data_IF_762742487460
#
_entry.id   IF_762742487460
#
_cell.length_a   1.000
_cell.length_b   1.000
_cell.length_c   1.000
_cell.angle_alpha   90.00
_cell.angle_beta   90.00
_cell.angle_gamma   90.00
#
_symmetry.space_group_name_H-M   'P 1'
#
loop_
_entity.id
_entity.type
_entity.pdbx_description
1 polymer ?
#
# COMPACT_ATOMS: atom_id res chain seq x y z
N UNK A 1 -7.63 7.20 -22.59
CA UNK A 1 -7.74 6.42 -23.12
C UNK A 1 -8.82 5.39 -22.00
N UNK A 2 -9.61 4.99 -22.33
CA UNK A 2 -10.65 3.73 -21.77
C UNK A 2 -9.81 2.30 -21.60
N UNK A 3 -9.29 1.99 -20.35
CA UNK A 3 -8.82 0.99 -20.04
C UNK A 3 -8.88 -0.31 -20.45
N UNK A 4 -8.72 -0.63 -21.01
CA UNK A 4 -8.84 -2.09 -22.01
C UNK A 4 -7.98 -3.29 -22.06
N UNK A 5 -8.52 -4.05 -21.76
CA UNK A 5 -7.54 -5.91 -21.65
C UNK A 5 -7.09 -6.30 -22.75
N UNK A 6 -6.03 -6.37 -22.48
CA UNK A 6 -4.82 -6.66 -23.58
C UNK A 6 -5.22 -8.21 -23.40
N UNK A 7 -5.37 -8.93 -22.36
CA UNK A 7 -5.46 -10.52 -22.79
C UNK A 7 -6.97 -10.43 -22.35
N UNK A 8 -8.20 -10.93 -22.63
CA UNK A 8 -9.39 -10.51 -22.22
C UNK A 8 -9.64 -11.97 -21.65
N UNK A 9 -8.88 -13.34 -22.73
CA UNK A 9 -9.17 -14.54 -21.72
C UNK A 9 -8.09 -14.90 -20.24
N UNK A 10 -7.70 -14.45 -20.17
CA UNK A 10 -6.62 -14.66 -18.90
C UNK A 10 -7.66 -13.91 -17.97
N UNK A 11 -8.11 -12.46 -18.32
CA UNK A 11 -8.52 -11.60 -17.56
C UNK A 11 -10.35 -12.29 -16.82
N UNK A 12 -11.00 -12.57 -17.87
CA UNK A 12 -11.94 -13.40 -17.67
C UNK A 12 -11.97 -15.36 -16.66
N UNK A 13 -10.70 -15.62 -16.97
CA UNK A 13 -10.53 -17.07 -16.27
C UNK A 13 -10.43 -16.35 -14.59
N UNK A 14 -9.37 -15.23 -14.56
CA UNK A 14 -8.92 -14.59 -13.40
C UNK A 14 -10.43 -14.27 -12.84
N UNK A 15 -11.37 -13.35 -13.20
CA UNK A 15 -12.49 -12.98 -12.70
C UNK A 15 -13.46 -14.36 -11.99
N UNK A 16 -12.95 -15.40 -12.59
CA UNK A 16 -13.84 -16.67 -12.55
C UNK A 16 -13.31 -17.44 -11.08
N UNK A 17 -12.00 -16.77 -10.78
CA UNK A 17 -11.30 -17.84 -9.75
C UNK A 17 -12.03 -16.44 -8.24
N UNK A 18 -12.45 -18.08 -7.49
CA UNK A 18 -12.56 -17.18 -6.50
C UNK A 18 -11.33 -17.16 -5.43
N UNK A 19 -10.96 -16.65 -4.94
CA UNK A 19 -10.10 -16.52 -3.96
C UNK A 19 -10.64 -16.64 -2.31
N UNK A 20 -11.88 -16.19 -2.52
CA UNK A 20 -12.31 -16.22 -1.14
C UNK A 20 -13.48 -17.16 -0.59
N UNK A 21 -13.59 -18.23 -1.63
CA UNK A 21 -14.21 -19.84 -1.00
C UNK A 21 -13.54 -20.64 -1.11
N UNK A 22 -13.46 -21.50 0.01
CA UNK A 22 -12.99 -22.74 0.71
C UNK A 22 -13.99 -23.26 1.28
N UNK A 23 -14.48 -24.19 0.68
CA UNK A 23 -15.47 -24.96 1.58
C UNK A 23 -14.87 -25.72 2.69
N UNK A 24 -13.81 -26.07 2.36
CA UNK A 24 -12.82 -27.30 3.01
C UNK A 24 -11.50 -26.71 3.76
N UNK A 25 -11.06 -25.40 3.63
CA UNK A 25 -10.11 -24.78 4.25
C UNK A 25 -10.51 -23.41 4.72
N UNK A 26 -9.11 -22.54 5.31
CA UNK A 26 -9.51 -21.23 5.50
C UNK A 26 -9.56 -20.46 4.42
N UNK A 27 -10.27 -19.60 3.82
CA UNK A 27 -9.81 -18.80 2.26
C UNK A 27 -8.62 -17.86 2.55
N UNK A 28 -7.70 -17.08 1.42
CA UNK A 28 -7.05 -16.16 1.84
C UNK A 28 -7.24 -15.29 2.29
N UNK A 29 -8.44 -14.44 2.19
CA UNK A 29 -9.40 -13.52 3.02
C UNK A 29 -9.51 -13.38 4.32
N UNK A 30 -9.38 -15.14 4.99
CA UNK A 30 -9.39 -15.34 6.30
C UNK A 30 -8.28 -15.04 6.88
N UNK A 31 -7.31 -16.20 6.15
CA UNK A 31 -5.54 -16.11 6.77
C UNK A 31 -5.07 -14.62 6.76
N UNK A 32 -6.01 -13.46 5.35
CA UNK A 32 -5.14 -12.36 5.22
C UNK A 32 -5.56 -11.43 6.71
N UNK A 33 -6.99 -11.77 7.03
CA UNK A 33 -7.57 -10.78 8.02
C UNK A 33 -7.18 -11.41 9.30
N UNK A 34 -6.10 -12.42 9.67
CA UNK A 34 -5.68 -12.98 10.64
C UNK A 34 -3.78 -12.32 10.84
N UNK A 35 -3.53 -11.78 9.57
CA UNK A 35 -2.07 -11.41 9.48
C UNK A 35 -1.83 -10.28 9.78
N UNK A 36 -2.67 -9.64 9.08
CA UNK A 36 -2.64 -8.47 9.13
C UNK A 36 -3.40 -7.66 9.83
N UNK A 37 -4.45 -8.09 10.35
CA UNK A 37 -5.90 -7.23 11.55
C UNK A 37 -6.38 -6.67 11.15
N UNK A 38 -6.20 -6.22 10.29
CA UNK A 38 -7.41 -5.59 8.86
C UNK A 38 -8.78 -5.77 8.71
N UNK A 39 -10.10 -5.32 8.08
CA UNK A 39 -11.03 -5.53 8.34
C UNK A 39 -11.27 -6.43 7.20
N UNK A 40 -12.22 -7.39 6.98
CA UNK A 40 -12.42 -7.90 6.02
C UNK A 40 -12.88 -7.55 4.30
N UNK A 41 -13.24 -6.26 4.32
CA UNK A 41 -13.26 -5.23 3.55
C UNK A 41 -11.93 -5.08 2.46
N UNK A 42 -11.17 -4.16 3.32
CA UNK A 42 -10.16 -4.34 3.22
C UNK A 42 -8.92 -5.23 2.50
N UNK A 43 -9.46 -6.79 3.35
CA UNK A 43 -8.45 -8.11 2.94
C UNK A 43 -9.52 -8.38 1.70
N UNK A 44 -10.72 -8.32 1.22
CA UNK A 44 -11.03 -8.41 -0.04
C UNK A 44 -10.67 -7.46 -1.17
N UNK A 45 -10.37 -6.29 -1.21
CA UNK A 45 -9.87 -5.44 -1.88
C UNK A 45 -8.76 -5.62 -1.86
N UNK A 46 -8.02 -5.96 -1.36
CA UNK A 46 -6.19 -6.49 -1.27
C UNK A 46 -5.80 -7.91 -2.30
N UNK A 47 -6.99 -8.78 -1.78
CA UNK A 47 -7.40 -9.73 -3.29
C UNK A 47 -7.54 -9.50 -4.19
N UNK A 48 -8.46 -8.00 -4.54
CA UNK A 48 -8.79 -7.96 -5.90
C UNK A 48 -7.62 -7.16 -6.55
N UNK A 49 -6.94 -6.21 -5.63
CA UNK A 49 -5.39 -5.58 -6.00
C UNK A 49 -4.62 -6.89 -6.51
N UNK A 50 -4.47 -8.16 -6.04
CA UNK A 50 -3.62 -9.21 -6.02
C UNK A 50 -4.00 -9.53 -7.59
N UNK A 51 -5.52 -9.90 -7.64
CA UNK A 51 -5.75 -10.37 -9.10
C UNK A 51 -5.52 -9.73 -10.14
N UNK A 52 -5.66 -7.83 -10.29
CA UNK A 52 -4.94 -7.39 -11.16
C UNK A 52 -3.70 -7.54 -11.24
N UNK A 53 -2.78 -7.68 -10.18
CA UNK A 53 -1.38 -7.87 -10.55
C UNK A 53 -0.87 -8.96 -11.27
N UNK A 54 -1.57 -10.26 -10.80
CA UNK A 54 -1.90 -11.70 -11.56
C UNK A 54 -1.71 -11.73 -13.13
N UNK A 55 -3.27 -10.92 -13.37
CA UNK A 55 -3.21 -10.55 -14.97
C UNK A 55 -2.51 -9.66 -15.57
N UNK A 56 -1.40 -8.31 -14.89
CA UNK A 56 -0.33 -8.13 -15.52
C UNK A 56 0.81 -8.80 -15.96
N UNK A 57 1.21 -9.49 -15.03
CA UNK A 57 2.53 -10.33 -14.31
C UNK A 57 2.25 -11.74 -15.54
N UNK A 58 1.04 -11.98 -15.54
CA UNK A 58 0.50 -13.04 -16.61
C UNK A 58 0.11 -12.86 -17.95
N UNK A 59 -0.22 -11.66 -18.14
CA UNK A 59 0.18 -10.82 -19.94
C UNK A 59 1.06 -10.43 -20.14
N UNK A 60 2.26 -10.34 -19.49
CA UNK A 60 3.89 -9.28 -19.82
C UNK A 60 4.60 -10.47 -20.08
N UNK A 61 5.05 -10.46 -20.66
CA UNK A 61 7.12 -10.99 -21.27
C UNK A 61 7.96 -9.72 -20.22
N UNK A 62 7.72 -8.89 -20.26
CA UNK A 62 8.58 -8.22 -18.83
C UNK A 62 8.34 -8.36 -17.47
N UNK A 63 9.76 -8.35 -16.83
CA UNK A 63 9.44 -8.62 -15.51
C UNK A 63 8.55 -7.62 -15.07
N UNK A 64 7.90 -7.87 -14.19
CA UNK A 64 7.00 -6.90 -13.32
C UNK A 64 7.20 -7.22 -11.46
N UNK A 65 7.08 -6.19 -10.90
CA UNK A 65 7.09 -6.31 -9.37
C UNK A 65 6.41 -5.45 -8.43
N UNK A 66 5.35 -6.44 -7.67
CA UNK A 66 3.98 -5.82 -6.94
C UNK A 66 4.35 -4.76 -5.99
N UNK A 67 3.53 -4.23 -5.66
CA UNK A 67 3.55 -3.57 -4.47
C UNK A 67 3.81 -4.27 -2.98
N UNK A 68 4.45 -3.97 -1.25
CA UNK A 68 4.83 -4.85 -0.65
C UNK A 68 3.63 -5.46 -0.28
N UNK A 69 2.22 -4.77 -0.26
CA UNK A 69 1.19 -5.14 0.27
C UNK A 69 0.47 -6.55 -0.55
N UNK A 70 0.51 -5.80 -1.74
CA UNK A 70 0.14 -6.82 -2.80
C UNK A 70 1.23 -8.55 -2.59
N UNK A 71 2.48 -8.18 -2.49
CA UNK A 71 3.30 -8.89 -2.73
C UNK A 71 3.07 -9.90 -1.66
N UNK A 72 2.22 -9.41 0.24
CA UNK A 72 1.91 -10.08 1.47
C UNK A 72 1.37 -11.28 0.60
N UNK A 73 0.34 -10.72 -0.45
CA UNK A 73 -0.70 -11.49 -0.71
C UNK A 73 -0.77 -12.59 -1.43
N UNK A 74 0.71 -12.60 -2.20
CA UNK A 74 1.14 -13.38 -2.84
C UNK A 74 1.84 -14.34 -2.82
N UNK A 75 2.56 -14.05 -1.42
CA UNK A 75 3.45 -14.77 -0.63
C UNK A 75 2.74 -15.95 0.67
N UNK A 76 1.62 -15.45 0.89
CA UNK A 76 0.49 -16.05 1.39
C UNK A 76 -0.79 -16.62 0.29
N UNK A 77 -0.45 -16.51 -0.72
CA UNK A 77 -1.15 -17.71 -1.44
C UNK A 77 -0.35 -18.75 -2.23
N UNK A 78 1.00 -18.17 -2.55
CA UNK A 78 1.89 -19.52 -2.74
C UNK A 78 2.40 -20.08 -1.57
N UNK A 79 2.42 -20.38 -0.34
CA UNK A 79 2.36 -20.58 0.94
C UNK A 79 1.73 -22.48 1.07
N UNK A 80 0.12 -21.97 0.43
CA UNK A 80 -0.69 -23.29 -0.09
C UNK A 80 -0.05 -23.81 -1.42
N UNK A 81 0.77 -24.49 -2.07
CA UNK A 81 1.61 -25.13 -3.30
C UNK A 81 0.52 -25.74 -3.45
N UNK A 82 -0.48 -26.64 -3.09
CA UNK A 82 -1.10 -27.23 -4.20
C UNK A 82 -2.44 -25.98 -4.33
N UNK A 83 -2.91 -25.07 -3.62
CA UNK A 83 -3.37 -24.02 -4.07
C UNK A 83 -2.70 -23.23 -5.49
N UNK A 84 -1.76 -23.02 -5.30
CA UNK A 84 -0.89 -22.04 -5.97
C UNK A 84 -0.40 -22.69 -6.85
N UNK A 85 0.47 -23.76 -6.80
CA UNK A 85 1.18 -24.49 -7.94
C UNK A 85 0.75 -25.68 -8.19
N UNK A 86 -0.10 -26.05 -8.07
CA UNK A 86 -1.15 -27.44 -8.54
C UNK A 86 -2.32 -27.27 -9.18
N UNK A 87 -2.84 -25.58 -8.40
CA UNK A 87 -4.33 -25.63 -9.09
C UNK A 87 -4.32 -24.47 -10.09
N UNK A 88 -3.94 -22.97 -9.12
CA UNK A 88 -4.19 -21.80 -9.95
C UNK A 88 -3.10 -21.32 -10.73
N UNK A 89 -1.85 -21.84 -10.96
CA UNK A 89 -0.86 -21.25 -11.80
C UNK A 89 -1.25 -22.37 -13.34
N UNK A 90 -1.70 -23.44 -13.21
CA UNK A 90 -1.64 -24.01 -14.27
C UNK A 90 -3.29 -23.88 -15.05
N UNK A 91 -4.26 -23.56 -14.02
CA UNK A 91 -5.82 -23.73 -14.58
C UNK A 91 -5.61 -22.38 -15.33
N UNK A 92 -5.74 -21.20 -13.80
CA UNK A 92 -6.23 -20.38 -14.35
C UNK A 92 -5.19 -18.94 -15.02
N UNK A 93 -3.74 -19.11 -14.45
CA UNK A 93 -2.77 -18.46 -15.96
C UNK A 93 -2.06 -19.39 -16.80
N UNK A 94 -2.39 -20.73 -16.55
CA UNK A 94 -1.94 -21.15 -18.22
C UNK A 94 -0.34 -21.28 -17.98
N UNK A 95 0.54 -20.63 -16.61
CA UNK A 95 2.09 -20.89 -16.58
C UNK A 95 2.32 -20.28 -15.48
N UNK A 96 3.47 -21.20 -14.74
CA UNK A 96 3.77 -21.32 -13.27
C UNK A 96 4.45 -19.95 -13.32
N UNK A 97 3.92 -18.40 -12.37
CA UNK A 97 4.71 -17.69 -11.91
C UNK A 97 5.38 -18.20 -10.77
N UNK A 98 6.75 -18.33 -10.60
CA UNK A 98 7.71 -18.02 -9.84
C UNK A 98 7.52 -17.03 -8.65
N UNK A 99 7.26 -16.66 -7.37
CA UNK A 99 7.98 -15.21 -6.95
C UNK A 99 9.58 -15.83 -6.44
N UNK A 100 9.73 -14.29 -6.37
CA UNK A 100 11.73 -14.41 -6.05
C UNK A 100 11.35 -14.94 -4.66
N UNK A 101 12.21 -15.66 -4.03
CA UNK A 101 12.61 -16.36 -2.67
C UNK A 101 14.20 -15.56 -2.47
N UNK A 102 13.94 -15.13 -1.42
CA UNK A 102 15.35 -14.36 -1.27
C UNK A 102 15.46 -13.30 -0.18
N UNK A 103 16.49 -13.06 0.32
CA UNK A 103 16.84 -12.35 1.60
C UNK A 103 17.42 -10.99 0.99
N UNK A 104 17.67 -10.77 -0.17
CA UNK A 104 17.98 -9.65 -0.95
C UNK A 104 16.92 -8.53 0.04
N UNK A 105 17.50 -7.80 0.18
CA UNK A 105 16.66 -6.22 0.37
C UNK A 105 15.87 -6.13 -0.59
N UNK A 106 14.41 -5.75 -0.47
CA UNK A 106 14.01 -5.05 -1.74
C UNK A 106 14.44 -3.99 -1.88
N UNK A 107 14.40 -3.55 -3.26
CA UNK A 107 15.23 -1.98 -3.92
C UNK A 107 14.33 -1.23 -3.15
N UNK A 108 14.44 -0.61 -2.99
CA UNK A 108 13.06 0.90 -2.67
C UNK A 108 12.28 1.03 -3.43
N UNK A 109 11.35 0.79 -3.63
CA UNK A 109 10.35 1.18 -4.62
C UNK A 109 10.15 2.19 -5.60
N UNK A 110 10.90 3.07 -5.24
CA UNK A 110 11.42 4.39 -6.21
C UNK A 110 12.79 3.92 -7.28
N UNK A 111 13.31 2.99 -6.76
CA UNK A 111 14.53 2.35 -7.38
C UNK A 111 14.37 1.00 -8.03
N UNK A 112 12.62 0.33 -8.04
CA UNK A 112 12.93 -0.70 -8.84
C UNK A 112 12.03 -0.39 -9.60
N UNK A 113 12.51 -0.87 -10.74
CA UNK A 113 12.26 -0.28 -12.20
C UNK A 113 10.89 -1.39 -12.68
N UNK A 114 10.96 -2.10 -12.27
CA UNK A 114 9.82 -3.61 -12.49
C UNK A 114 8.83 -3.18 -12.04
N UNK A 115 9.07 -2.60 -10.36
CA UNK A 115 7.88 -1.86 -10.01
C UNK A 115 6.89 -0.39 -10.83
N UNK A 116 7.72 0.43 -11.07
CA UNK A 116 7.77 1.48 -12.07
C UNK A 116 6.31 0.97 -13.28
N UNK A 117 7.36 -0.05 -13.66
CA UNK A 117 6.43 -0.52 -14.64
C UNK A 117 5.58 -1.39 -14.64
N UNK A 118 5.61 -2.00 -13.25
CA UNK A 118 3.76 -2.65 -13.03
C UNK A 118 2.32 -1.35 -12.81
N UNK A 119 3.07 -0.25 -12.35
CA UNK A 119 2.48 1.37 -12.28
C UNK A 119 2.06 1.33 -13.36
N UNK A 120 2.66 1.58 -14.52
CA UNK A 120 2.34 1.73 -15.69
C UNK A 120 1.60 1.18 -16.69
N UNK A 121 2.07 -0.14 -16.84
CA UNK A 121 0.50 -1.18 -17.41
C UNK A 121 -0.60 -1.46 -16.49
N UNK A 122 -0.15 -1.05 -15.07
CA UNK A 122 -1.48 -0.69 -14.11
C UNK A 122 -2.07 0.16 -14.65
N UNK A 123 -1.83 1.01 -14.68
CA UNK A 123 -2.83 2.34 -15.37
C UNK A 123 -3.13 2.47 -16.69
N UNK A 124 -2.89 1.55 -17.53
CA UNK A 124 -3.20 1.32 -19.28
C UNK A 124 -4.45 0.61 -18.92
N UNK A 125 -4.28 -0.57 -17.78
CA UNK A 125 -4.98 -1.66 -18.17
C UNK A 125 -6.70 -1.27 -17.09
N UNK A 126 -6.09 -1.05 -16.06
CA UNK A 126 -7.40 -0.79 -14.50
C UNK A 126 -8.00 0.89 -14.58
N UNK A 127 -6.83 1.58 -15.00
CA UNK A 127 -6.71 2.77 -14.65
C UNK A 127 -5.80 3.28 -13.45
N UNK A 128 -6.12 4.93 -12.49
CA UNK A 128 -5.43 5.54 -11.57
C UNK A 128 -5.19 4.01 -10.60
N UNK A 129 -4.37 3.53 -9.82
CA UNK A 129 -3.84 2.80 -8.65
C UNK A 129 -4.62 4.03 -7.63
N UNK A 130 -4.80 3.51 -6.44
CA UNK A 130 -4.99 3.50 -5.20
C UNK A 130 -3.94 3.53 -4.40
N UNK A 131 -3.44 4.46 -3.95
CA UNK A 131 -2.13 4.92 -3.53
C UNK A 131 -2.02 3.72 -2.28
N UNK A 132 -2.99 3.74 -1.49
CA UNK A 132 -2.45 2.54 -0.29
C UNK A 132 -2.42 1.29 -0.26
N UNK A 133 -2.57 0.64 -1.70
CA UNK A 133 -2.20 -0.26 -2.50
C UNK A 133 -1.47 -0.27 -3.06
N UNK A 134 -0.83 0.97 -4.13
CA UNK A 134 -0.18 0.79 -4.91
C UNK A 134 0.39 2.39 -4.39
N UNK A 135 1.70 2.04 -3.81
CA UNK A 135 2.15 3.49 -3.26
C UNK A 135 2.94 4.20 -4.25
N UNK A 136 2.95 5.34 -4.33
CA UNK A 136 3.64 6.55 -5.78
C UNK A 136 4.89 6.19 -5.32
N UNK A 137 5.96 5.75 -6.18
CA UNK A 137 7.27 6.20 -5.56
C UNK A 137 7.78 7.68 -5.79
N UNK A 138 7.38 8.16 -6.63
CA UNK A 138 7.63 10.00 -6.40
C UNK A 138 6.82 10.39 -4.94
N UNK A 139 6.36 10.00 -4.10
CA UNK A 139 5.51 10.46 -3.07
C UNK A 139 6.20 10.58 -1.88
N UNK A 140 7.87 10.86 -1.82
CA UNK A 140 8.53 11.06 -0.88
C UNK A 140 8.89 12.56 -0.29
N UNK A 141 8.00 12.91 -0.16
CA UNK A 141 7.56 13.98 0.51
C UNK A 141 8.06 14.16 2.00
N UNK A 142 8.30 12.86 2.28
CA UNK A 142 8.74 13.12 3.50
C UNK A 142 10.89 13.35 3.65
N UNK A 143 11.24 13.39 2.72
CA UNK A 143 12.84 13.71 2.36
C UNK A 143 12.81 14.97 2.34
N UNK A 144 11.93 15.59 2.08
CA UNK A 144 12.06 17.50 1.67
C UNK A 144 11.40 17.71 2.83
N UNK A 145 10.85 17.25 3.54
CA UNK A 145 10.52 17.38 4.91
C UNK A 145 11.27 17.31 5.62
N UNK A 146 12.53 16.51 6.04
CA UNK A 146 13.79 16.41 7.01
C UNK A 146 14.67 17.28 6.33
N UNK A 147 14.90 17.59 5.02
CA UNK A 147 15.58 18.73 4.96
C UNK A 147 15.29 20.48 4.52
N UNK A 148 14.01 20.67 4.85
CA UNK A 148 12.81 21.38 4.74
C UNK A 148 13.29 21.74 6.72
N UNK A 149 12.74 20.94 7.33
CA UNK A 149 13.02 20.93 9.16
C UNK A 149 14.30 21.55 9.31
N UNK A 150 15.44 20.31 8.82
CA UNK A 150 16.90 21.23 9.28
C UNK A 150 17.21 22.25 8.58
N UNK A 151 16.39 22.69 7.33
CA UNK A 151 16.73 24.27 7.28
C UNK A 151 15.86 25.44 7.69
N UNK A 152 15.20 24.72 8.86
CA UNK A 152 13.50 25.57 9.27
C UNK A 152 14.12 25.87 11.01
N UNK A 153 14.87 24.57 10.95
CA UNK A 153 15.67 24.72 12.66
C UNK A 153 17.04 25.54 12.44
N UNK A 154 17.55 25.30 11.18
CA UNK A 154 19.05 26.13 11.52
C UNK A 154 18.72 27.51 11.02
N UNK A 155 17.78 27.95 9.97
CA UNK A 155 17.38 29.46 10.32
C UNK A 155 17.03 30.37 11.55
N UNK A 156 15.86 29.31 12.19
CA UNK A 156 16.04 29.80 13.63
C UNK A 156 17.00 29.47 14.75
N UNK A 157 17.80 28.62 14.74
CA UNK A 157 19.17 28.50 15.22
C UNK A 157 19.93 29.78 14.96
N UNK A 158 20.10 30.43 14.01
CA UNK A 158 20.83 31.33 13.22
C UNK A 158 19.94 32.82 14.08
N UNK A 159 18.93 32.84 13.59
CA UNK A 159 17.52 33.43 13.59
C UNK A 159 17.80 34.11 15.56
N UNK A 160 17.88 33.40 16.13
CA UNK A 160 17.89 33.04 17.54
C UNK A 160 19.16 33.67 18.25
N UNK A 161 20.43 33.54 17.59
CA UNK A 161 21.97 33.85 17.75
C UNK A 161 22.06 35.09 17.51
N UNK A 162 21.43 35.71 16.44
CA UNK A 162 21.90 37.18 16.02
C UNK A 162 20.70 37.66 16.80
N UNK A 163 19.44 38.09 17.50
CA UNK A 163 18.05 38.59 18.41
C UNK A 163 18.53 38.58 19.22
N UNK A 164 18.80 39.20 20.12
CA UNK A 164 19.27 38.70 21.89
C UNK A 164 17.99 38.00 22.29
N UNK A 165 17.93 37.17 22.74
CA UNK A 165 17.45 35.69 23.40
C UNK A 165 16.23 36.03 24.43
N UNK A 166 15.73 37.25 24.40
CA UNK A 166 14.47 37.01 25.42
C UNK A 166 12.86 36.81 24.63
N UNK A 167 12.86 37.72 23.71
CA UNK A 167 11.63 37.87 23.01
C UNK A 167 11.49 36.39 22.29
N UNK A 168 12.25 35.39 21.95
CA UNK A 168 12.08 34.11 20.90
C UNK A 168 12.17 32.99 21.95
N UNK A 169 12.58 32.72 23.31
CA UNK A 169 12.12 32.34 24.80
C UNK A 169 10.83 32.16 25.12
N UNK A 170 9.91 33.47 25.18
CA UNK A 170 9.03 33.89 25.29
C UNK A 170 8.18 33.57 23.87
N UNK A 171 8.22 33.43 22.66
CA UNK A 171 7.45 32.74 21.67
C UNK A 171 7.58 31.40 21.54
N UNK A 172 8.67 30.64 21.81
CA UNK A 172 8.83 29.38 21.95
C UNK A 172 7.98 28.46 23.02
N UNK A 173 7.94 29.52 24.04
CA UNK A 173 7.26 29.16 25.32
C UNK A 173 5.49 28.89 25.17
N UNK A 174 5.11 30.30 24.16
CA UNK A 174 3.89 30.62 23.31
C UNK A 174 3.53 29.33 22.95
N UNK A 175 4.31 29.20 21.68
CA UNK A 175 3.72 28.11 21.04
C UNK A 175 3.67 26.33 21.54
N UNK A 176 4.43 26.42 22.80
CA UNK A 176 4.33 24.82 23.89
C UNK A 176 3.31 24.72 24.37
N UNK A 177 2.92 25.77 25.12
CA UNK A 177 1.37 26.50 25.71
C UNK A 177 0.55 25.89 24.76
N UNK A 178 0.77 27.08 23.38
CA UNK A 178 -0.28 26.65 22.23
C UNK A 178 -0.53 25.14 22.61
N UNK A 179 0.09 24.25 21.51
CA UNK A 179 0.37 23.08 21.47
C UNK A 179 -0.69 22.37 22.35
N UNK A 180 0.09 22.36 23.53
CA UNK A 180 -0.48 21.33 25.03
C UNK A 180 -1.89 22.10 25.08
N UNK A 181 -2.40 23.27 25.20
CA UNK A 181 -3.67 24.01 24.78
C UNK A 181 -4.40 23.10 24.05
N UNK A 182 -3.93 22.95 22.76
CA UNK A 182 -4.58 22.48 21.40
C UNK A 182 -4.70 20.60 21.64
N UNK A 183 -3.82 20.29 22.28
CA UNK A 183 -3.88 18.69 22.82
C UNK A 183 -4.90 18.55 23.60
N UNK A 184 -4.63 19.44 24.64
CA UNK A 184 -5.75 19.09 25.71
C UNK A 184 -7.42 19.29 25.27
N UNK A 185 -7.90 20.34 24.18
CA UNK A 185 -8.78 20.48 24.02
C UNK A 185 -9.47 19.38 22.96
N UNK A 186 -8.28 18.97 22.29
CA UNK A 186 -9.12 17.75 21.34
C UNK A 186 -8.74 16.08 22.29
N UNK A 187 -8.19 16.28 23.26
CA UNK A 187 -8.62 15.06 23.78
C UNK A 187 -10.12 15.41 25.26
N UNK A 188 -10.43 16.38 25.47
CA UNK A 188 -11.42 16.43 25.84
C UNK A 188 -12.84 16.97 24.87
N UNK A 189 -12.82 16.84 23.63
CA UNK A 189 -13.74 16.06 22.62
C UNK A 189 -14.26 14.96 22.89
N UNK A 190 -15.70 14.74 23.31
CA UNK A 190 -15.66 12.89 23.40
C UNK A 190 -16.30 12.64 22.25
N UNK A 191 -15.68 11.30 21.85
CA UNK A 191 -15.73 11.08 20.58
C UNK A 191 -17.51 10.40 20.56
N UNK A 192 -18.49 11.65 19.57
CA UNK A 192 -19.64 11.03 19.44
C UNK A 192 -19.40 10.24 18.61
N UNK A 193 -19.96 8.44 19.27
CA UNK A 193 -20.22 7.50 18.60
C UNK A 193 -21.74 7.83 17.82
N UNK A 194 -21.02 7.87 16.38
CA UNK A 194 -22.51 8.03 15.38
C UNK A 194 -22.81 6.03 15.04
N UNK A 195 -23.90 5.93 16.52
CA UNK A 195 -24.31 4.79 16.47
C UNK A 195 -25.42 5.16 15.03
N UNK A 196 -25.26 4.10 14.15
CA UNK A 196 -26.08 3.81 12.96
C UNK A 196 -27.64 3.69 13.37
N UNK A 197 -28.81 4.46 13.50
CA UNK A 197 -29.95 4.30 13.85
C UNK A 197 -30.68 3.86 12.35
N UNK A 198 -30.99 2.50 12.15
CA UNK A 198 -31.87 2.03 11.02
C UNK A 198 -33.08 2.87 10.31
N UNK A 199 -33.05 2.72 9.09
CA UNK A 199 -34.69 2.74 8.49
C UNK A 199 -34.22 1.80 7.04
#
# INVERSE_FOLDING_TARGET
MKPTKSDRRLWHRLEGYSFHERPLTRSLVDRLVEETGHSVDVCYTLVEEYRRYMYLAGSSSEPLSPSPIVDLVWRMHAEDKKAYYDDFCPRILGRTLYRPEGEAAPLPLQDDPDYVRTLEYYAQEFGRPQVQYWPDPDYTLERLSHFVFWMIAFAAFVLAAVFSSLIFAAFGFAVVLSILFLRWKLSSLPLSNQSFEGK
#
